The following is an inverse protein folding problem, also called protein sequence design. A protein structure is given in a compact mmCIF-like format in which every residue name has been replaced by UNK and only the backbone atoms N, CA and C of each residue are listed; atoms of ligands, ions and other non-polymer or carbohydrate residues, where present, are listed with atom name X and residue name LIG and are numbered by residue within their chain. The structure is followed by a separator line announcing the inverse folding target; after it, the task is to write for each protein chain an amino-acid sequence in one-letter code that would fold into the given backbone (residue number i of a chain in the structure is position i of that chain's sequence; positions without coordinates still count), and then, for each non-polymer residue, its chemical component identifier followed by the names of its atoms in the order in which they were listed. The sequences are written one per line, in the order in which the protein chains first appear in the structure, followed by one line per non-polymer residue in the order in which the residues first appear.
data_IF_975263878404
#
_entry.id   IF_975263878404
#
_cell.length_a   1.000
_cell.length_b   1.000
_cell.length_c   1.000
_cell.angle_alpha   90.00
_cell.angle_beta   90.00
_cell.angle_gamma   90.00
#
_symmetry.space_group_name_H-M   'P 1'
#
loop_
_entity.id
_entity.type
_entity.pdbx_description
1 polymer ?
#
# COMPACT_ATOMS: atom_id res chain seq x y z
N UNK A 1 7.19 -4.25 16.09
CA UNK A 1 6.54 -2.95 16.13
C UNK A 1 5.96 -2.31 15.29
N UNK A 2 5.35 -2.43 13.91
CA UNK A 2 4.89 -2.24 12.92
C UNK A 2 3.38 -2.53 13.49
N UNK A 3 2.84 -3.26 13.84
CA UNK A 3 1.40 -3.46 14.71
C UNK A 3 1.44 -2.33 15.80
N UNK A 4 2.24 -2.37 17.02
CA UNK A 4 2.13 -1.23 17.73
C UNK A 4 1.80 -0.15 17.30
N UNK A 5 3.07 0.05 16.44
CA UNK A 5 2.65 1.94 15.75
C UNK A 5 1.40 2.03 15.03
N UNK A 6 0.79 1.00 14.65
CA UNK A 6 -0.41 1.02 13.72
C UNK A 6 -1.23 1.13 14.69
N UNK A 7 -1.61 0.82 15.83
CA UNK A 7 -2.52 0.74 17.10
C UNK A 7 -2.66 2.31 17.72
N UNK A 8 -1.66 2.62 17.51
CA UNK A 8 -1.68 4.37 18.27
C UNK A 8 -1.90 5.18 16.92
N UNK A 9 -1.71 4.97 15.97
CA UNK A 9 -1.45 5.96 14.61
C UNK A 9 -3.00 7.11 15.08
N UNK A 10 -2.57 8.28 15.24
CA UNK A 10 -3.38 9.40 15.26
C UNK A 10 -4.01 9.44 13.90
N UNK A 11 -3.52 9.46 12.61
CA UNK A 11 -4.34 9.35 11.43
C UNK A 11 -5.32 8.10 11.29
N UNK A 12 -5.42 6.88 12.04
CA UNK A 12 -6.40 6.08 11.93
C UNK A 12 -7.51 6.38 13.04
N UNK A 13 -7.09 6.68 14.21
CA UNK A 13 -7.33 7.15 15.20
C UNK A 13 -8.93 7.71 15.29
N UNK A 14 -8.45 8.73 14.37
CA UNK A 14 -9.51 9.94 14.18
C UNK A 14 -10.54 9.64 13.05
N UNK A 15 -10.78 8.46 12.50
CA UNK A 15 -11.78 7.99 12.13
C UNK A 15 -12.29 6.08 13.03
N UNK A 16 -11.80 5.90 14.12
CA UNK A 16 -11.97 4.64 14.70
C UNK A 16 -12.14 4.85 15.91
N UNK A 17 -12.20 6.14 16.43
CA UNK A 17 -13.04 6.50 18.18
C UNK A 17 -14.30 5.44 18.46
N UNK A 18 -14.37 5.28 19.63
CA UNK A 18 -15.23 5.05 19.77
C UNK A 18 -16.85 5.56 20.20
N UNK A 19 -17.89 5.30 19.28
CA UNK A 19 -19.25 6.15 19.23
C UNK A 19 -18.99 6.42 17.79
N UNK A 20 -17.91 6.66 17.11
CA UNK A 20 -18.11 6.87 15.47
C UNK A 20 -18.68 5.53 14.51
N UNK A 21 -20.04 5.76 14.54
CA UNK A 21 -20.36 4.71 13.54
C UNK A 21 -20.32 5.30 12.21
N UNK A 22 -18.62 5.27 11.49
CA UNK A 22 -18.66 5.46 10.33
C UNK A 22 -18.25 3.90 9.36
N UNK A 23 -18.28 4.17 7.87
CA UNK A 23 -17.82 2.57 7.13
C UNK A 23 -16.17 2.63 6.95
N UNK A 24 -15.41 3.91 7.48
CA UNK A 24 -14.29 3.82 7.24
C UNK A 24 -13.51 2.95 8.26
N UNK A 25 -13.78 2.52 9.71
CA UNK A 25 -12.91 2.11 10.11
C UNK A 25 -12.92 0.45 9.80
N UNK A 26 -13.94 -0.22 9.21
CA UNK A 26 -14.51 -1.43 8.92
C UNK A 26 -13.57 -1.56 7.33
N UNK A 27 -13.36 -0.44 6.38
CA UNK A 27 -12.95 -0.52 5.70
C UNK A 27 -11.57 -0.46 5.61
N UNK A 28 -10.73 -0.13 6.48
CA UNK A 28 -9.24 0.07 6.97
C UNK A 28 -9.42 -1.34 6.89
N UNK A 29 -9.48 -2.30 7.78
CA UNK A 29 -9.32 -3.67 7.69
C UNK A 29 -9.06 -4.81 6.58
N UNK A 30 -10.61 -4.31 5.56
CA UNK A 30 -10.59 -4.72 4.78
C UNK A 30 -9.74 -5.18 3.91
N UNK A 31 -9.35 -3.49 3.66
CA UNK A 31 -8.49 -2.83 2.44
C UNK A 31 -7.10 -3.86 2.63
N UNK A 32 -6.83 -3.56 4.42
CA UNK A 32 -5.06 -4.09 4.28
C UNK A 32 -5.12 -6.05 4.58
N UNK A 33 -6.47 -6.35 4.53
CA UNK A 33 -6.83 -7.75 4.63
C UNK A 33 -6.38 -7.94 2.94
N UNK A 34 -7.02 -7.39 2.17
CA UNK A 34 -7.11 -7.56 0.49
C UNK A 34 -5.54 -7.37 0.22
N UNK A 35 -4.55 -6.22 0.67
CA UNK A 35 -3.44 -5.97 0.32
C UNK A 35 -2.31 -7.17 0.76
N UNK A 36 -3.09 -7.85 2.39
CA UNK A 36 -1.92 -9.17 2.79
C UNK A 36 -2.13 -9.96 1.70
N UNK A 37 -3.79 -10.55 1.38
CA UNK A 37 -3.97 -11.76 0.36
C UNK A 37 -3.28 -11.79 -0.75
N UNK A 38 -2.98 -10.06 -1.45
CA UNK A 38 -2.43 -10.40 -2.76
C UNK A 38 -0.89 -10.32 -2.73
N UNK A 39 -0.36 -9.99 -1.68
CA UNK A 39 1.23 -9.95 -1.84
C UNK A 39 1.74 -11.38 -1.36
N UNK A 40 0.76 -11.84 -0.55
CA UNK A 40 0.72 -13.34 0.10
C UNK A 40 0.64 -14.49 -1.28
N UNK A 41 -0.12 -14.06 -2.30
CA UNK A 41 -0.60 -14.35 -3.22
C UNK A 41 0.39 -14.39 -4.23
N UNK A 42 1.41 -13.63 -4.43
CA UNK A 42 2.78 -13.61 -5.13
C UNK A 42 4.16 -13.72 -4.52
N UNK A 43 3.53 -14.30 -3.57
CA UNK A 43 5.03 -14.82 -2.85
C UNK A 43 5.67 -15.83 -3.34
N UNK A 44 4.84 -17.14 -4.09
CA UNK A 44 5.21 -18.22 -4.44
C UNK A 44 4.45 -18.55 -5.25
N UNK A 45 5.52 -19.46 -6.23
CA UNK A 45 4.56 -19.86 -7.78
C UNK A 45 4.02 -20.78 -7.78
N UNK A 46 3.01 -21.31 -6.43
CA UNK A 46 2.38 -22.41 -6.30
C UNK A 46 1.03 -21.50 -5.04
N UNK A 47 1.61 -20.27 -4.91
CA UNK A 47 0.33 -19.42 -3.90
C UNK A 47 -0.70 -18.58 -4.74
N UNK A 48 -0.76 -19.09 -6.18
CA UNK A 48 -1.84 -18.51 -7.34
C UNK A 48 -3.49 -18.30 -6.56
N UNK A 49 -3.73 -19.68 -6.21
CA UNK A 49 -4.89 -19.82 -5.69
C UNK A 49 -5.46 -18.68 -4.16
N UNK A 50 -4.56 -18.39 -3.38
CA UNK A 50 -4.81 -17.52 -2.58
C UNK A 50 -5.56 -16.03 -3.38
N UNK A 51 -4.98 -15.92 -4.71
CA UNK A 51 -5.83 -14.88 -5.49
C UNK A 51 -7.63 -14.96 -5.74
N UNK A 52 -7.93 -16.04 -5.42
CA UNK A 52 -9.29 -16.00 -5.09
C UNK A 52 -9.97 -15.65 -3.60
N UNK A 53 -9.48 -16.34 -2.60
CA UNK A 53 -9.35 -15.19 -1.33
C UNK A 53 -9.47 -13.69 -1.67
N UNK A 54 -7.71 -12.97 -2.00
CA UNK A 54 -7.97 -11.87 -2.37
C UNK A 54 -9.06 -11.16 -3.50
N UNK A 55 -9.34 -12.01 -4.18
CA UNK A 55 -11.07 -11.48 -4.63
C UNK A 55 -11.35 -11.43 -3.77
N UNK A 56 -12.52 -11.93 -2.83
CA UNK A 56 -13.25 -12.30 -1.71
C UNK A 56 -13.48 -10.68 -0.43
N UNK A 57 -12.17 -11.29 -0.78
CA UNK A 57 -11.63 -9.61 0.93
C UNK A 57 -11.79 -8.73 -0.09
N UNK A 58 -11.59 -8.67 -1.41
CA UNK A 58 -11.60 -7.09 -2.36
C UNK A 58 -13.64 -7.13 -2.34
N UNK A 59 -13.97 -7.97 -2.78
CA UNK A 59 -15.75 -7.93 -2.89
C UNK A 59 -16.31 -7.77 -1.43
N UNK A 60 -15.40 -7.90 -0.14
CA UNK A 60 -16.25 -7.21 1.26
C UNK A 60 -15.79 -5.99 1.35
N UNK A 61 -14.50 -5.19 0.76
CA UNK A 61 -13.47 -4.29 0.77
C UNK A 61 -15.05 -2.83 -0.11
N UNK A 62 -15.20 -4.14 -1.43
CA UNK A 62 -16.38 -2.84 -2.52
C UNK A 62 -17.72 -2.84 -1.41
N UNK A 63 -18.36 -3.77 -1.04
CA UNK A 63 -19.56 -4.05 -0.01
C UNK A 63 -19.54 -2.73 1.48
N UNK A 64 -18.25 -2.19 1.88
CA UNK A 64 -17.89 -1.34 3.42
C UNK A 64 -18.00 -0.02 2.78
N UNK A 65 -17.06 0.30 1.89
CA UNK A 65 -16.52 2.00 1.37
C UNK A 65 -16.08 1.58 -0.24
N UNK A 66 -16.51 3.07 -0.65
CA UNK A 66 -16.39 3.75 -1.90
C UNK A 66 -14.87 4.34 -2.25
N UNK A 67 -13.96 3.55 -1.24
CA UNK A 67 -12.71 3.64 -1.64
C UNK A 67 -11.99 2.22 -2.26
N UNK A 68 -12.78 1.30 -2.60
CA UNK A 68 -12.38 0.27 -3.18
C UNK A 68 -12.32 0.32 -4.79
N UNK A 69 -11.89 1.71 -5.29
CA UNK A 69 -11.64 1.94 -6.88
C UNK A 69 -9.86 2.22 -6.36
N UNK A 70 -9.82 2.71 -5.17
CA UNK A 70 -8.23 2.71 -5.10
C UNK A 70 -7.89 1.50 -4.47
N UNK A 71 -8.24 0.94 -3.86
CA UNK A 71 -7.63 -0.76 -4.31
C UNK A 71 -7.67 -1.08 -5.31
N UNK A 72 -8.71 -1.47 -6.24
CA UNK A 72 -8.43 -1.85 -7.10
C UNK A 72 -7.49 -1.60 -8.48
N UNK A 73 -7.59 -0.29 -8.63
CA UNK A 73 -6.43 0.81 -9.21
C UNK A 73 -4.60 0.24 -8.63
N UNK A 74 -4.94 0.42 -6.98
CA UNK A 74 -3.24 0.36 -6.65
C UNK A 74 -3.14 -1.30 -7.13
N UNK A 75 -3.72 -2.43 -7.08
CA UNK A 75 -3.16 -3.76 -7.58
C UNK A 75 -3.36 -4.09 -8.65
N UNK A 76 -4.12 -2.96 -9.78
CA UNK A 76 -3.85 -3.32 -11.09
C UNK A 76 -2.55 -2.80 -11.31
N UNK A 77 -2.24 -1.42 -10.99
CA UNK A 77 -0.98 -0.85 -11.15
C UNK A 77 0.31 -1.72 -10.34
N UNK A 78 -0.08 -2.03 -9.56
CA UNK A 78 1.33 -3.42 -9.04
C UNK A 78 1.62 -4.23 -9.89
N UNK A 79 0.83 -5.02 -10.67
CA UNK A 79 0.60 -5.50 -11.42
C UNK A 79 1.34 -5.25 -12.90
N UNK A 80 0.71 -4.11 -13.39
CA UNK A 80 1.49 -3.57 -14.33
C UNK A 80 2.84 -3.62 -14.18
N UNK A 81 3.24 -2.77 -12.83
CA UNK A 81 5.01 -2.48 -12.99
C UNK A 81 5.25 -3.90 -11.90
N UNK A 82 4.78 -4.81 -11.68
CA UNK A 82 5.75 -6.44 -11.70
C UNK A 82 5.44 -6.70 -12.88
N UNK A 83 4.84 -6.82 -14.18
CA UNK A 83 4.93 -7.11 -15.65
C UNK A 83 5.74 -6.25 -16.08
N UNK A 84 6.01 -5.27 -16.27
CA UNK A 84 6.91 -4.07 -16.63
C UNK A 84 8.70 -4.45 -16.10
N UNK A 85 8.48 -4.64 -15.02
CA UNK A 85 10.11 -5.26 -14.26
C UNK A 85 10.54 -6.35 -14.79
N UNK A 86 9.50 -7.59 -15.06
CA UNK A 86 9.55 -8.84 -15.66
C UNK A 86 10.42 -8.63 -16.90
N UNK A 87 9.44 -7.87 -17.66
CA UNK A 87 9.89 -7.93 -18.70
C UNK A 87 11.16 -7.08 -19.38
N UNK A 88 11.67 -6.10 -18.43
CA UNK A 88 12.93 -5.28 -18.32
C UNK A 88 13.95 -6.59 -17.87
N UNK A 89 13.49 -7.30 -17.14
CA UNK A 89 14.53 -8.30 -16.71
C UNK A 89 14.68 -9.81 -17.74
N UNK A 90 13.85 -10.22 -18.65
CA UNK A 90 13.57 -10.97 -19.65
C UNK A 90 12.79 -12.39 -18.83
N UNK A 91 12.22 -12.02 -17.77
CA UNK A 91 11.64 -13.22 -16.80
C UNK A 91 10.24 -13.47 -17.02
N UNK A 92 9.76 -14.45 -17.04
CA UNK A 92 7.77 -14.54 -17.24
C UNK A 92 7.46 -15.06 -16.09
N UNK A 93 6.70 -14.64 -15.00
CA UNK A 93 5.97 -15.55 -14.35
C UNK A 93 4.76 -15.79 -14.55
N UNK A 94 4.29 -16.93 -14.53
CA UNK A 94 2.97 -17.38 -14.80
C UNK A 94 1.92 -17.58 -13.72
N UNK A 95 2.51 -17.46 -12.65
CA UNK A 95 1.70 -17.43 -10.90
C UNK A 95 1.02 -15.78 -11.27
N UNK A 96 1.90 -14.94 -11.18
CA UNK A 96 1.55 -13.15 -11.40
C UNK A 96 0.08 -13.04 -12.29
N UNK A 97 0.09 -13.96 -13.33
CA UNK A 97 -1.16 -13.99 -14.19
C UNK A 97 -2.14 -14.48 -13.57
N UNK A 98 -2.02 -15.53 -13.03
CA UNK A 98 -2.84 -16.53 -12.76
C UNK A 98 -4.21 -16.05 -11.48
N UNK A 99 -2.71 -15.06 -10.64
CA UNK A 99 -3.21 -14.48 -9.38
C UNK A 99 -4.11 -13.40 -9.95
N UNK A 100 -3.46 -12.41 -10.59
CA UNK A 100 -4.34 -11.44 -10.97
C UNK A 100 -5.09 -12.05 -11.75
N UNK A 101 -5.76 -12.58 -12.13
CA UNK A 101 -6.65 -13.31 -13.17
C UNK A 101 -7.92 -13.83 -12.16
N UNK A 102 -7.63 -14.62 -10.97
CA UNK A 102 -8.87 -14.99 -10.09
C UNK A 102 -8.94 -13.82 -9.64
N UNK A 103 -7.95 -12.79 -9.27
CA UNK A 103 -8.40 -11.51 -7.85
C UNK A 103 -9.73 -10.56 -8.93
N UNK A 104 -9.02 -10.51 -10.10
CA UNK A 104 -9.69 -9.75 -11.09
C UNK A 104 -11.34 -10.19 -11.53
N UNK A 105 -11.49 -11.66 -11.92
CA UNK A 105 -12.84 -12.35 -12.04
C UNK A 105 -13.83 -12.32 -10.77
N UNK A 106 -12.96 -13.00 -9.92
CA UNK A 106 -14.04 -13.04 -8.64
C UNK A 106 -14.49 -11.78 -8.17
N UNK A 107 -13.43 -11.03 -7.74
CA UNK A 107 -13.71 -9.42 -7.01
C UNK A 107 -14.65 -8.52 -7.69
N UNK A 108 -14.65 -9.20 -9.53
CA UNK A 108 -15.47 -8.09 -10.74
C UNK A 108 -16.87 -8.97 -10.30
N UNK A 109 -17.05 -10.16 -10.02
CA UNK A 109 -18.22 -10.43 -10.25
C UNK A 109 -18.82 -10.32 -8.88
N UNK A 110 -18.04 -10.42 -7.69
CA UNK A 110 -18.61 -10.03 -6.51
C UNK A 110 -19.07 -8.45 -6.07
N UNK A 111 -18.40 -7.94 -6.95
CA UNK A 111 -18.30 -6.27 -6.82
C UNK A 111 -20.29 -6.26 -8.07
N UNK A 112 -20.00 -6.99 -9.02
CA UNK A 112 -21.43 -6.39 -9.86
C UNK A 112 -22.51 -6.81 -9.05
N UNK A 113 -22.58 -7.20 -7.81
CA UNK A 113 -23.25 -7.75 -7.00
C UNK A 113 -24.25 -7.22 -5.87
N UNK A 114 -22.74 -6.01 -5.83
CA UNK A 114 -23.17 -4.76 -5.06
C UNK A 114 -23.75 -3.65 -5.18
N UNK A 115 -25.32 -3.34 -5.10
CA UNK A 115 -26.29 -2.68 -5.78
C UNK A 115 -25.63 -1.49 -6.15
N UNK A 116 -25.05 -0.45 -5.11
CA UNK A 116 -24.63 0.84 -5.51
C UNK A 116 -23.78 0.76 -6.55
N UNK A 117 -23.09 -0.23 -6.57
CA UNK A 117 -22.22 -0.83 -7.71
C UNK A 117 -22.69 -0.90 -9.04
N UNK A 118 -23.34 -1.82 -9.26
CA UNK A 118 -24.04 -2.54 -9.92
C UNK A 118 -23.41 -2.64 -11.22
N UNK A 119 -23.22 -1.95 -12.92
CA UNK A 119 -22.45 -2.23 -13.66
C UNK A 119 -21.35 -1.07 -13.85
N UNK A 120 -21.22 -0.45 -12.92
CA UNK A 120 -19.57 0.67 -12.92
C UNK A 120 -18.67 -0.09 -13.52
N UNK A 121 -18.10 -1.63 -13.40
CA UNK A 121 -16.96 -2.00 -13.58
C UNK A 121 -16.74 -1.84 -14.81
N UNK A 122 -17.56 -1.95 -15.22
CA UNK A 122 -17.56 -2.13 -17.09
C UNK A 122 -17.96 -0.51 -17.97
N UNK A 123 -18.41 0.42 -16.75
CA UNK A 123 -18.69 1.50 -17.47
C UNK A 123 -17.89 2.66 -16.93
N UNK A 124 -17.29 2.77 -16.16
CA UNK A 124 -16.47 3.87 -15.05
C UNK A 124 -15.11 3.77 -16.03
N UNK A 125 -15.06 4.90 -16.72
CA UNK A 125 -12.86 5.65 -16.76
C UNK A 125 -12.27 4.47 -15.53
N UNK A 126 -12.82 5.14 -14.53
CA UNK A 126 -12.00 4.92 -13.34
C UNK A 126 -11.38 3.15 -12.59
N UNK A 127 -12.45 2.49 -13.64
CA UNK A 127 -12.04 0.89 -13.02
C UNK A 127 -12.42 0.18 -14.38
N UNK A 128 -11.39 0.83 -15.71
CA UNK A 128 -11.32 0.27 -17.27
C UNK A 128 -9.76 0.39 -16.90
N UNK A 129 -9.44 0.93 -16.04
CA UNK A 129 -7.52 0.99 -16.11
C UNK A 129 -7.09 -0.61 -15.70
N UNK A 130 -8.18 -0.99 -14.73
CA UNK A 130 -7.91 -2.57 -14.02
C UNK A 130 -7.84 -3.53 -15.48
N UNK A 131 -9.33 -3.17 -15.59
CA UNK A 131 -9.82 -4.35 -17.13
C UNK A 131 -8.48 -4.04 -17.99
N UNK A 132 -7.97 -2.69 -18.20
CA UNK A 132 -6.99 -2.60 -19.79
C UNK A 132 -5.49 -3.39 -19.03
N UNK A 133 -5.25 -3.37 -17.81
CA UNK A 133 -4.45 -4.09 -17.19
C UNK A 133 -4.50 -5.63 -17.77
N UNK A 134 -5.87 -6.28 -17.40
CA UNK A 134 -6.15 -7.67 -17.51
C UNK A 134 -5.44 -8.21 -18.92
N UNK A 135 -6.74 -7.39 -19.26
CA UNK A 135 -6.22 -7.59 -21.57
C UNK A 135 -4.87 -7.33 -21.45
N UNK A 136 -4.22 -6.59 -21.33
CA UNK A 136 -2.71 -6.35 -21.23
C UNK A 136 -1.88 -7.55 -20.80
N UNK A 137 -2.35 -7.87 -19.79
CA UNK A 137 -1.50 -9.37 -19.00
C UNK A 137 -1.69 -10.44 -20.02
N UNK A 138 -3.06 -10.98 -20.25
CA UNK A 138 -3.60 -11.65 -21.36
C UNK A 138 -3.05 -11.61 -22.49
N UNK A 139 -3.02 -10.64 -23.16
CA UNK A 139 -2.43 -10.65 -24.65
C UNK A 139 -0.57 -11.17 -24.50
N UNK A 140 -0.17 -10.86 -23.12
CA UNK A 140 1.54 -10.90 -23.27
C UNK A 140 1.89 -12.22 -22.55
N UNK A 141 0.74 -12.88 -22.09
CA UNK A 141 0.68 -14.49 -21.94
C UNK A 141 0.07 -15.05 -22.92
N UNK A 142 -0.71 -14.82 -24.25
CA UNK A 142 -0.32 -15.19 -25.60
C UNK A 142 0.42 -15.45 -26.16
N UNK A 143 1.00 -14.22 -26.50
CA UNK A 143 2.36 -13.55 -27.01
C UNK A 143 3.05 -14.63 -26.53
N UNK A 144 3.92 -15.48 -25.17
CA UNK A 144 4.52 -16.09 -24.69
C UNK A 144 4.32 -17.89 -25.26
N UNK A 145 3.17 -17.95 -25.24
CA UNK A 145 2.55 -19.19 -25.66
C UNK A 145 3.22 -19.35 -27.11
N UNK A 146 2.54 -18.25 -27.80
CA UNK A 146 3.44 -18.22 -29.25
C UNK A 146 4.90 -18.17 -29.79
N UNK A 147 5.29 -17.57 -28.72
CA UNK A 147 7.15 -17.83 -28.97
C UNK A 147 7.34 -18.98 -28.25
N UNK A 148 6.94 -20.09 -27.17
CA UNK A 148 7.36 -21.01 -26.79
C UNK A 148 6.57 -22.17 -27.92
N UNK A 149 5.92 -22.64 -28.71
CA UNK A 149 5.32 -22.83 -29.86
C UNK A 149 6.86 -22.37 -30.97
N UNK A 150 7.50 -21.65 -30.89
CA UNK A 150 8.11 -21.26 -32.59
C UNK A 150 9.02 -21.46 -31.72
N UNK A 151 9.94 -21.45 -30.72
CA UNK A 151 10.97 -22.21 -30.07
C UNK A 151 12.42 -20.91 -30.71
N UNK A 152 12.08 -19.64 -30.60
CA UNK A 152 12.72 -18.41 -30.52
C UNK A 152 13.57 -18.28 -29.31
N UNK A 153 15.33 -18.00 -29.37
CA UNK A 153 15.82 -17.55 -28.01
C UNK A 153 14.90 -16.31 -27.30
N UNK A 154 15.41 -16.01 -26.02
CA UNK A 154 15.19 -14.95 -25.58
C UNK A 154 15.23 -13.43 -26.04
N UNK A 155 16.49 -13.20 -27.03
CA UNK A 155 17.25 -12.68 -26.89
C UNK A 155 17.48 -12.48 -28.52
N UNK A 156 16.31 -12.75 -29.62
CA UNK A 156 16.11 -12.22 -30.75
C UNK A 156 15.09 -11.30 -31.32
N UNK A 157 15.79 -10.36 -32.10
CA UNK A 157 14.84 -9.43 -32.83
C UNK A 157 13.73 -9.83 -33.08
N UNK A 158 13.39 -11.26 -33.01
CA UNK A 158 12.37 -11.72 -34.15
C UNK A 158 11.39 -11.85 -33.34
N UNK A 159 11.33 -12.64 -31.82
CA UNK A 159 10.91 -12.52 -30.21
C UNK A 159 10.15 -11.16 -30.39
N UNK A 160 10.92 -10.17 -29.90
CA UNK A 160 10.31 -8.73 -29.83
C UNK A 160 9.55 -8.35 -30.95
N UNK A 161 9.84 -8.67 -32.05
CA UNK A 161 8.72 -8.45 -33.33
C UNK A 161 7.57 -8.76 -33.05
N UNK A 162 7.08 -10.39 -33.08
CA UNK A 162 6.32 -10.95 -32.55
C UNK A 162 5.79 -10.44 -31.47
N UNK A 163 6.13 -10.43 -30.38
CA UNK A 163 5.33 -9.64 -29.15
C UNK A 163 5.10 -8.42 -29.77
N UNK A 164 5.65 -7.53 -29.89
CA UNK A 164 4.71 -6.15 -30.74
C UNK A 164 3.90 -6.50 -31.52
N UNK A 165 4.12 -7.01 -32.41
CA UNK A 165 2.76 -7.71 -33.03
C UNK A 165 1.58 -7.94 -32.39
N UNK A 166 1.75 -8.49 -31.11
CA UNK A 166 0.35 -9.28 -30.42
C UNK A 166 -0.25 -8.16 -29.45
N UNK A 167 1.17 -7.43 -28.91
CA UNK A 167 0.93 -5.70 -28.82
C UNK A 167 0.14 -5.00 -29.27
N UNK A 168 0.36 -4.63 -30.70
CA UNK A 168 -0.49 -4.10 -31.38
C UNK A 168 -1.19 -3.85 -31.85
N UNK A 169 -1.58 -5.36 -32.32
CA UNK A 169 -2.83 -6.35 -32.76
C UNK A 169 -4.10 -5.82 -31.33
N UNK A 170 -3.67 -6.13 -30.09
CA UNK A 170 -4.07 -6.40 -29.67
C UNK A 170 -4.52 -4.37 -28.62
N UNK A 171 -3.71 -3.69 -28.47
CA UNK A 171 -4.17 -2.24 -29.02
C UNK A 171 -5.09 -1.90 -30.18
N UNK A 172 -4.54 -2.21 -31.06
CA UNK A 172 -6.32 -2.23 -32.24
C UNK A 172 -7.22 -2.78 -32.12
N UNK A 173 -7.39 -3.78 -31.41
CA UNK A 173 -8.59 -4.41 -31.31
C UNK A 173 -9.35 -3.23 -29.71
N UNK A 174 -8.28 -3.19 -29.02
CA UNK A 174 -9.10 -2.14 -27.70
C UNK A 174 -9.55 -0.93 -28.06
N UNK A 175 -8.85 -0.32 -29.18
CA UNK A 175 -9.18 0.91 -29.91
C UNK A 175 -10.35 0.75 -30.80
N UNK A 176 -10.56 -0.12 -31.72
CA UNK A 176 -11.65 -0.74 -32.63
C UNK A 176 -12.31 -0.42 -31.79
N UNK A 177 -12.80 -1.25 -30.57
CA UNK A 177 -13.85 -1.28 -29.42
C UNK A 177 -13.96 -0.41 -28.77
N UNK A 178 -13.10 0.51 -28.86
CA UNK A 178 -13.68 1.76 -27.91
C UNK A 178 -14.06 3.20 -29.10
N UNK A 179 -13.97 2.80 -30.18
CA UNK A 179 -14.07 4.00 -31.17
C UNK A 179 -15.64 3.00 -31.17
N UNK A 180 -16.15 1.85 -31.37
CA UNK A 180 -17.40 0.97 -31.59
C UNK A 180 -18.09 1.49 -30.47
N UNK A 181 -18.03 1.58 -29.52
CA UNK A 181 -18.52 1.84 -28.16
C UNK A 181 -18.70 3.35 -27.75
N UNK A 182 -17.72 4.11 -28.12
CA UNK A 182 -17.85 5.82 -28.32
C UNK A 182 -19.06 6.40 -28.50
N UNK A 183 -19.84 6.15 -29.59
CA UNK A 183 -20.85 6.69 -30.27
C UNK A 183 -22.31 6.83 -29.48
N UNK A 184 -22.21 5.34 -28.64
CA UNK A 184 -22.70 4.38 -27.60
C UNK A 184 -23.25 5.36 -26.37
N UNK A 185 -22.52 6.25 -25.71
CA UNK A 185 -22.38 6.64 -24.76
C UNK A 185 -22.07 5.44 -23.94
N UNK A 186 -21.45 4.28 -23.68
CA UNK A 186 -21.12 3.59 -23.02
C UNK A 186 -20.46 3.93 -21.76
N UNK A 187 -19.40 4.77 -22.26
CA UNK A 187 -18.10 5.10 -21.33
C UNK A 187 -18.69 6.41 -20.85
N UNK A 188 -19.05 5.88 -19.31
CA UNK A 188 -19.37 7.51 -18.49
C UNK A 188 -18.10 8.20 -18.25
N UNK A 189 -18.32 9.47 -18.33
CA UNK A 189 -16.84 10.55 -18.23
C UNK A 189 -16.82 10.04 -16.85
N UNK A 190 -15.06 10.27 -16.67
CA UNK A 190 -14.38 10.36 -15.06
C UNK A 190 -15.24 11.33 -14.25
N UNK A 191 -15.27 10.76 -12.94
CA UNK A 191 -16.50 11.37 -11.94
C UNK A 191 -15.89 12.21 -11.37
N UNK A 192 -16.60 13.53 -11.17
CA UNK A 192 -16.31 14.67 -11.46
C UNK A 192 -15.47 14.56 -9.52
N UNK A 193 -15.85 13.73 -9.08
CA UNK A 193 -14.72 14.22 -7.45
C UNK A 193 -13.29 13.38 -7.97
N UNK A 194 -13.17 12.62 -8.49
CA UNK A 194 -11.87 11.86 -9.21
C UNK A 194 -10.93 12.34 -9.91
N UNK A 195 -11.93 13.38 -10.83
CA UNK A 195 -11.46 14.40 -11.79
C UNK A 195 -10.69 15.69 -10.94
N UNK A 196 -11.63 16.14 -9.64
CA UNK A 196 -11.06 17.02 -8.77
C UNK A 196 -9.40 16.36 -8.22
N UNK A 197 -9.18 14.70 -7.76
CA UNK A 197 -8.27 15.11 -7.19
C UNK A 197 -7.05 15.20 -8.16
N UNK A 198 -6.69 14.96 -9.22
CA UNK A 198 -5.89 15.06 -10.43
C UNK A 198 -5.73 16.45 -10.78
N UNK A 199 -6.94 17.83 -10.81
CA UNK A 199 -6.83 18.65 -11.49
C UNK A 199 -7.01 19.53 -10.52
N UNK A 200 -5.89 20.40 -9.90
CA UNK A 200 -5.64 21.15 -8.61
C UNK A 200 -6.50 22.92 -9.03
N UNK A 201 -6.75 23.07 -10.47
CA UNK A 201 -7.06 24.38 -10.68
C UNK A 201 -8.98 24.28 -10.78
N UNK A 202 -9.64 23.69 -10.46
CA UNK A 202 -11.31 23.95 -10.28
C UNK A 202 -11.15 23.45 -9.28
N UNK A 203 -11.78 24.19 -8.42
CA UNK A 203 -13.24 24.07 -7.44
C UNK A 203 -14.45 23.56 -8.07
N UNK A 204 -14.83 22.50 -7.50
CA UNK A 204 -15.59 21.26 -8.38
C UNK A 204 -16.65 21.88 -8.87
N UNK A 205 -17.43 23.40 -9.14
CA UNK A 205 -18.46 24.08 -9.56
C UNK A 205 -19.15 23.84 -8.56
N UNK A 206 -19.40 23.04 -7.48
CA UNK A 206 -20.69 22.93 -6.76
C UNK A 206 -19.78 23.46 -5.49
N UNK A 207 -20.31 24.62 -4.55
CA UNK A 207 -19.67 25.36 -3.61
C UNK A 207 -20.18 24.48 -2.17
N UNK A 208 -20.96 23.79 -1.94
CA UNK A 208 -21.31 22.76 -0.98
C UNK A 208 -20.18 21.51 -1.01
N UNK A 209 -19.69 21.25 -2.14
CA UNK A 209 -18.67 20.16 -1.50
C UNK A 209 -17.57 20.61 -1.77
N UNK A 210 -16.70 22.18 -1.97
CA UNK A 210 -15.45 22.80 -1.73
C UNK A 210 -15.58 23.13 -0.39
N UNK A 211 -16.96 23.17 -0.15
CA UNK A 211 -16.94 24.18 1.55
C UNK A 211 -16.50 22.85 2.62
N UNK A 212 -16.76 21.92 2.16
CA UNK A 212 -16.49 20.76 3.27
C UNK A 212 -14.63 20.76 3.77
N UNK A 213 -14.08 20.78 4.59
CA UNK A 213 -12.85 20.93 5.20
C UNK A 213 -12.71 19.54 5.09
N UNK A 214 -12.96 18.58 4.64
CA UNK A 214 -12.29 17.41 4.62
C UNK A 214 -11.92 17.89 2.76
N UNK A 215 -12.24 18.07 1.98
CA UNK A 215 -11.91 18.27 0.54
C UNK A 215 -10.99 19.14 0.55
N UNK A 216 -10.76 19.86 1.39
CA UNK A 216 -9.21 20.72 1.73
C UNK A 216 -7.76 20.19 1.33
N UNK A 217 -6.51 20.97 0.62
CA UNK A 217 -5.59 20.19 0.41
C UNK A 217 -4.80 20.09 2.20
N UNK A 218 -4.08 19.16 2.35
CA UNK A 218 -3.51 18.76 3.37
C UNK A 218 -2.24 19.78 3.75
N UNK A 219 -1.96 20.57 4.90
CA UNK A 219 -1.07 21.31 5.36
C UNK A 219 0.28 20.79 6.28
N UNK A 220 1.15 21.06 6.22
CA UNK A 220 2.11 20.39 6.44
C UNK A 220 2.04 20.29 8.46
N UNK A 221 1.65 21.09 8.79
CA UNK A 221 0.94 21.35 10.21
C UNK A 221 0.21 19.45 10.29
N UNK A 222 -0.67 20.01 9.79
CA UNK A 222 -1.79 18.58 9.55
C UNK A 222 -0.90 16.77 9.59
N UNK A 223 0.05 16.91 8.41
CA UNK A 223 1.67 15.63 8.45
C UNK A 223 1.84 15.63 9.34
N UNK A 224 2.22 16.62 10.02
CA UNK A 224 3.26 16.31 11.65
C UNK A 224 2.07 15.88 13.05
N UNK A 225 1.05 16.69 12.61
CA UNK A 225 -0.04 16.34 13.63
C UNK A 225 -0.68 14.47 13.65
N UNK A 226 -1.05 14.00 13.20
CA UNK A 226 -1.51 13.25 11.82
C UNK A 226 -0.46 11.58 12.29
N UNK A 227 1.10 12.26 11.83
CA UNK A 227 2.03 11.10 11.27
C UNK A 227 3.00 11.51 12.20
N UNK A 228 3.70 12.49 12.96
CA UNK A 228 4.62 12.47 13.95
C UNK A 228 5.66 12.04 13.54
N UNK A 229 6.09 10.77 14.45
CA UNK A 229 7.65 9.72 14.00
C UNK A 229 7.31 9.34 12.18
N UNK A 230 6.47 8.71 12.28
CA UNK A 230 6.14 8.07 10.99
C UNK A 230 6.39 8.79 9.93
N UNK A 231 6.10 9.81 9.83
CA UNK A 231 6.86 11.20 8.83
C UNK A 231 8.26 10.75 8.56
N UNK A 232 8.53 11.48 9.35
CA UNK A 232 10.47 11.30 9.05
C UNK A 232 10.82 9.55 8.82
N UNK A 233 10.41 8.73 9.45
CA UNK A 233 10.46 7.37 9.25
C UNK A 233 9.75 6.43 7.71
N UNK A 234 9.14 7.32 7.75
CA UNK A 234 8.05 6.94 6.26
C UNK A 234 9.04 7.07 5.20
N UNK A 235 9.66 8.39 5.26
CA UNK A 235 10.74 8.91 4.05
C UNK A 235 12.22 7.91 4.07
N UNK A 236 12.53 8.01 5.49
CA UNK A 236 14.00 7.25 5.14
C UNK A 236 13.57 5.53 4.71
N UNK A 237 12.53 5.23 5.44
CA UNK A 237 12.16 3.52 5.38
C UNK A 237 11.71 3.13 3.57
N UNK A 238 11.55 4.51 2.87
CA UNK A 238 10.96 4.47 1.50
C UNK A 238 12.27 4.28 0.93
N UNK A 239 13.61 5.64 1.17
CA UNK A 239 14.35 5.22 0.45
C UNK A 239 15.50 3.99 0.81
N UNK A 240 15.41 3.18 2.20
CA UNK A 240 15.90 2.13 2.72
C UNK A 240 15.73 0.96 2.01
N UNK A 241 14.15 0.99 1.43
CA UNK A 241 13.38 -0.19 0.82
C UNK A 241 13.91 0.07 -0.20
N UNK A 242 13.58 1.33 -1.16
CA UNK A 242 13.95 1.56 -2.63
C UNK A 242 15.40 0.77 -2.81
N UNK A 243 16.63 1.44 -2.11
CA UNK A 243 17.30 0.48 -2.23
C UNK A 243 17.80 -0.69 -2.26
N UNK A 244 16.91 -1.57 -1.11
CA UNK A 244 16.94 -2.91 -0.94
C UNK A 244 16.24 -3.71 -2.53
N UNK A 245 15.33 -2.79 -2.93
CA UNK A 245 14.42 -3.20 -4.19
C UNK A 245 15.70 -3.07 -5.38
N UNK A 246 16.10 -2.12 -5.39
CA UNK A 246 17.81 -1.71 -6.63
C UNK A 246 18.29 -3.47 -6.40
N UNK A 247 18.93 -3.65 -5.42
CA UNK A 247 19.88 -4.78 -4.94
C UNK A 247 19.10 -6.22 -5.22
N UNK A 248 18.12 -6.33 -4.83
CA UNK A 248 16.80 -7.52 -4.95
C UNK A 248 15.18 -7.19 -5.32
N UNK A 249 14.72 -7.39 -6.13
CA UNK A 249 13.39 -7.24 -6.46
C UNK A 249 12.64 -8.44 -5.75
N UNK A 250 11.69 -7.70 -5.15
CA UNK A 250 10.61 -8.80 -4.54
C UNK A 250 9.50 -8.30 -4.86
N UNK A 251 8.34 -8.75 -5.29
CA UNK A 251 6.67 -8.32 -5.35
C UNK A 251 6.05 -7.76 -4.32
N UNK A 252 6.87 -8.30 -3.16
CA UNK A 252 6.26 -7.52 -1.77
C UNK A 252 6.89 -6.56 -1.60
N UNK A 253 8.26 -6.20 -1.70
CA UNK A 253 9.02 -4.60 -1.46
C UNK A 253 8.92 -3.65 -2.79
N UNK A 254 8.35 -4.22 -3.86
CA UNK A 254 7.66 -2.96 -4.92
C UNK A 254 6.14 -2.89 -4.73
N UNK A 255 5.30 -3.72 -4.02
CA UNK A 255 4.01 -3.14 -3.05
C UNK A 255 4.50 -2.37 -2.87
N UNK A 256 4.99 -2.17 -1.72
CA UNK A 256 4.73 -1.16 -0.32
C UNK A 256 5.43 0.38 -0.68
N UNK A 257 6.37 0.46 -1.39
CA UNK A 257 7.03 1.49 -2.34
C UNK A 257 5.81 2.24 -2.93
N UNK A 258 5.42 1.34 -4.07
CA UNK A 258 4.17 2.02 -4.91
C UNK A 258 3.07 2.40 -4.00
N UNK A 259 2.85 1.68 -2.80
CA UNK A 259 1.33 1.82 -1.99
C UNK A 259 1.78 3.44 -1.54
N UNK A 260 2.94 3.25 -0.89
CA UNK A 260 3.08 4.69 0.05
C UNK A 260 3.48 5.72 -1.29
N UNK A 261 4.04 5.97 -2.45
CA UNK A 261 3.70 7.13 -3.51
C UNK A 261 2.63 7.42 -4.03
N UNK A 262 1.85 5.81 -4.29
CA UNK A 262 0.55 6.80 -4.41
C UNK A 262 -0.28 7.48 -3.16
N UNK A 263 -0.37 6.58 -2.36
CA UNK A 263 -0.85 7.34 -0.93
C UNK A 263 -0.89 8.12 -0.33
N UNK A 264 0.69 8.65 -0.10
CA UNK A 264 1.26 10.02 -0.05
C UNK A 264 1.03 10.92 -1.07
N UNK A 265 1.03 10.92 -2.35
CA UNK A 265 0.58 11.75 -3.60
C UNK A 265 -0.89 12.11 -3.07
N UNK A 266 -1.51 11.31 -2.71
CA UNK A 266 -3.14 11.38 -2.86
C UNK A 266 -3.20 12.34 -1.36
N UNK A 267 -2.78 11.56 -0.39
CA UNK A 267 -2.83 12.08 0.99
C UNK A 267 -2.26 14.40 1.11
N UNK A 268 -1.69 14.24 0.16
CA UNK A 268 -1.31 16.00 -0.31
C UNK A 268 -2.68 17.11 -0.84
N UNK A 269 -3.18 15.78 -1.71
CA UNK A 269 -4.51 16.45 -2.64
C UNK A 269 -5.43 16.97 -1.65
N UNK A 270 -6.14 15.95 -0.64
CA UNK A 270 -7.16 15.94 0.34
C UNK A 270 -6.82 14.99 1.36
N UNK A 271 -7.10 16.22 3.07
CA UNK A 271 -6.79 15.56 4.16
C UNK A 271 -7.89 14.38 4.64
N UNK A 272 -8.95 14.13 3.86
CA UNK A 272 -9.12 12.70 4.05
C UNK A 272 -8.41 11.51 3.44
N UNK A 273 -8.11 11.60 2.93
CA UNK A 273 -6.86 10.49 1.92
C UNK A 273 -6.20 10.18 3.03
N UNK A 274 -5.42 11.01 4.14
CA UNK A 274 -4.36 11.11 4.73
C UNK A 274 -4.51 9.60 5.43
N UNK A 275 -6.10 8.77 5.76
CA UNK A 275 -6.40 7.54 6.19
C UNK A 275 -5.76 6.57 5.23
N UNK A 276 -5.72 6.97 4.13
CA UNK A 276 -4.90 5.47 2.92
C UNK A 276 -3.38 5.61 3.23
N UNK A 277 -2.70 6.63 3.66
CA UNK A 277 -1.07 6.60 4.02
C UNK A 277 -0.98 6.42 4.94
N UNK A 278 -1.72 5.96 6.15
CA UNK A 278 -1.77 5.92 7.44
C UNK A 278 -0.68 4.10 7.74
N UNK A 279 -1.39 2.94 6.92
CA UNK A 279 -0.67 2.21 7.08
C UNK A 279 0.90 1.72 6.55
N UNK A 280 0.75 2.64 4.89
CA UNK A 280 2.07 2.69 4.67
C UNK A 280 3.51 2.86 5.13
N UNK A 281 2.71 4.34 5.86
CA UNK A 281 3.81 4.91 6.70
C UNK A 281 4.56 4.45 7.84
N UNK A 282 3.31 3.52 8.69
CA UNK A 282 4.13 2.76 9.74
C UNK A 282 4.37 1.21 9.35
N UNK A 283 4.38 0.99 8.19
CA UNK A 283 5.35 -0.16 7.70
C UNK A 283 6.35 -0.42 7.15
N UNK A 284 6.54 1.31 6.71
CA UNK A 284 8.31 1.39 6.12
C UNK A 284 8.65 1.75 7.46
N UNK A 285 7.96 2.47 8.08
CA UNK A 285 9.09 3.40 9.45
C UNK A 285 9.47 2.07 10.37
N UNK A 286 8.17 1.21 10.54
CA UNK A 286 8.41 -0.39 11.24
C UNK A 286 9.81 -1.21 10.53
N UNK A 287 9.72 -1.22 9.47
CA UNK A 287 10.49 -1.74 8.80
C UNK A 287 12.11 -1.33 8.90
N UNK A 288 12.36 -0.09 9.30
CA UNK A 288 13.48 0.58 9.71
C UNK A 288 14.16 0.20 11.22
N UNK A 289 13.22 0.50 11.66
CA UNK A 289 13.19 0.04 12.94
C UNK A 289 13.51 -1.43 13.72
N UNK A 290 12.80 -2.17 13.11
CA UNK A 290 12.96 -3.16 13.10
C UNK A 290 14.49 -4.22 12.40
N UNK A 291 14.98 -3.37 11.48
CA UNK A 291 15.50 -3.36 10.81
C UNK A 291 16.92 -3.25 11.58
N UNK A 292 16.75 -2.15 12.86
CA UNK A 292 17.77 -1.74 13.58
C UNK A 292 17.94 -2.67 14.95
N UNK A 293 16.78 -2.47 14.80
CA UNK A 293 16.68 -3.49 16.31
C UNK A 293 17.37 -4.77 16.17
N UNK A 294 17.30 -5.57 14.98
CA UNK A 294 17.58 -6.98 14.78
C UNK A 294 18.80 -6.83 14.25
N UNK A 295 19.94 -5.92 13.49
CA UNK A 295 21.04 -5.69 13.33
C UNK A 295 22.01 -5.57 14.78
N UNK A 296 21.16 -4.72 15.82
CA UNK A 296 21.57 -4.55 16.96
C UNK A 296 22.13 -5.58 17.96
N UNK A 297 21.12 -6.56 18.36
CA UNK A 297 20.70 -7.99 18.75
C UNK A 297 21.72 -8.94 18.26
N UNK A 298 22.00 -8.78 17.05
CA UNK A 298 22.85 -9.54 16.17
C UNK A 298 24.42 -9.11 16.39
N UNK A 299 24.64 -7.91 16.96
CA UNK A 299 25.90 -7.69 16.77
C UNK A 299 25.91 -7.85 19.07
N UNK A 300 25.15 -7.90 19.56
CA UNK A 300 25.18 -8.03 20.99
C UNK A 300 25.39 -9.41 21.15
N UNK A 301 25.03 -10.38 20.73
CA UNK A 301 24.56 -11.72 21.28
C UNK A 301 25.32 -12.55 20.41
N UNK A 302 26.41 -11.87 19.21
CA UNK A 302 26.93 -13.28 18.54
C UNK A 302 28.89 -12.41 18.92
N UNK A 303 29.18 -13.89 19.60
CA UNK A 303 30.44 -13.50 19.81
C UNK A 303 31.38 -13.66 18.89
N UNK A 304 32.46 -13.08 18.67
CA UNK A 304 33.43 -13.10 17.25
C UNK A 304 34.24 -14.24 17.14
N UNK A 305 33.70 -15.09 17.47
CA UNK A 305 34.42 -16.23 16.85
C UNK A 305 33.70 -17.77 16.72
N UNK A 306 32.45 -18.38 16.24
CA UNK A 306 31.97 -19.55 16.24
C UNK A 306 31.06 -19.59 14.55
N UNK A 307 31.39 -18.83 13.82
CA UNK A 307 31.00 -18.96 12.34
C UNK A 307 32.33 -19.85 10.88
N UNK A 308 33.30 -20.25 11.70
CA UNK A 308 34.15 -20.72 10.58
C UNK A 308 34.06 -22.39 10.83
N UNK A 309 33.14 -22.93 11.55
CA UNK A 309 33.45 -24.43 11.85
C UNK A 309 32.48 -25.97 11.55
N UNK A 310 31.00 -24.92 11.20
CA UNK A 310 29.94 -25.87 10.92
C UNK A 310 29.64 -26.30 9.47
N UNK A 311 30.28 -26.84 8.76
CA UNK A 311 29.97 -26.90 7.36
C UNK A 311 30.71 -28.03 6.64
N UNK A 312 31.61 -28.64 7.32
CA UNK A 312 32.08 -29.64 6.21
C UNK A 312 31.95 -31.24 6.88
N UNK A 313 30.58 -31.27 6.95
CA UNK A 313 29.94 -32.47 7.40
C UNK A 313 28.56 -32.70 6.62
N UNK A 314 28.52 -33.40 5.75
CA UNK A 314 27.27 -34.17 5.49
C UNK A 314 26.21 -33.13 4.93
N UNK A 315 26.17 -33.46 3.65
CA UNK A 315 24.90 -33.27 2.74
C UNK A 315 25.55 -33.62 1.48
N UNK A 316 25.83 -34.72 0.88
CA UNK A 316 25.87 -35.28 -0.19
C UNK A 316 24.04 -35.04 -1.05
N UNK A 317 23.53 -34.05 -1.80
CA UNK A 317 22.85 -34.32 -2.96
C UNK A 317 21.27 -33.23 -2.47
N UNK A 318 21.73 -31.92 -3.11
CA UNK A 318 20.73 -31.52 -3.99
C UNK A 318 21.90 -29.84 -4.23
N UNK A 319 21.84 -29.57 -5.48
CA UNK A 319 22.63 -28.66 -5.79
C UNK A 319 21.00 -27.42 -6.13
N UNK A 320 20.97 -26.22 -5.51
CA UNK A 320 19.52 -25.39 -5.59
C UNK A 320 20.66 -24.35 -5.62
N UNK A 321 20.86 -23.49 -7.01
CA UNK A 321 21.43 -22.30 -6.87
C UNK A 321 21.10 -21.49 -5.87
N UNK A 322 21.95 -21.49 -4.81
CA UNK A 322 21.98 -19.55 -3.77
C UNK A 322 21.79 -18.56 -5.11
N UNK A 323 20.28 -18.15 -4.51
CA UNK A 323 20.72 -16.69 -5.25
C UNK A 323 21.89 -15.41 -5.16
N UNK A 324 21.96 -14.82 -5.87
CA UNK A 324 23.09 -13.31 -5.72
C UNK A 324 22.62 -12.22 -5.07
N UNK A 325 21.47 -12.40 -4.41
CA UNK A 325 20.98 -11.28 -3.46
C UNK A 325 20.82 -12.01 -2.20
N UNK A 326 20.65 -13.44 -1.86
CA UNK A 326 21.14 -13.92 -0.50
C UNK A 326 22.34 -13.63 -0.32
N UNK A 327 23.21 -13.85 -1.85
CA UNK A 327 24.75 -13.45 -1.33
C UNK A 327 24.88 -11.62 -1.55
N UNK A 328 24.04 -11.09 -1.41
CA UNK A 328 24.21 -9.82 -1.77
C UNK A 328 23.77 -8.82 0.06
N UNK A 329 22.30 -9.28 0.36
CA UNK A 329 22.18 -9.62 2.02
C UNK A 329 23.59 -9.77 3.08
N UNK A 330 23.98 -10.97 2.40
CA UNK A 330 25.25 -12.22 2.79
C UNK A 330 26.28 -10.62 2.51
N UNK A 331 26.59 -10.41 1.45
CA UNK A 331 27.40 -9.68 1.37
C UNK A 331 27.47 -8.06 2.44
N UNK A 332 26.89 -7.05 2.20
CA UNK A 332 26.33 -6.41 3.30
C UNK A 332 26.59 -6.88 4.46
N UNK A 333 25.85 -8.13 4.95
CA UNK A 333 26.00 -8.39 6.66
C UNK A 333 27.34 -8.83 6.29
N UNK A 334 28.32 -9.12 5.52
CA UNK A 334 29.39 -9.84 5.34
C UNK A 334 30.24 -8.50 5.82
N UNK A 335 30.07 -7.24 5.21
CA UNK A 335 30.92 -5.86 5.30
C UNK A 335 30.80 -4.99 6.27
N UNK A 336 29.58 -5.36 6.86
CA UNK A 336 28.85 -4.94 8.29
C UNK A 336 29.86 -5.99 9.36
N UNK A 337 29.70 -7.04 9.07
CA UNK A 337 30.49 -8.26 9.77
C UNK A 337 31.84 -8.05 9.59
N UNK A 338 32.34 -7.59 8.93
CA UNK A 338 33.78 -7.41 8.94
C UNK A 338 34.47 -5.79 9.22
N UNK A 339 33.36 -5.12 9.18
CA UNK A 339 33.50 -3.97 9.85
C UNK A 339 33.26 -3.52 11.14
N UNK A 340 32.72 -4.33 11.88
CA UNK A 340 32.58 -4.90 12.76
C UNK A 340 33.71 -5.51 13.73
N UNK A 341 34.40 -6.43 12.53
CA UNK A 341 35.56 -7.59 12.94
C UNK A 341 36.67 -6.33 12.93
N UNK A 342 37.00 -5.32 12.04
CA UNK A 342 38.47 -4.09 12.26
C UNK A 342 38.03 -3.16 13.51
N UNK A 343 36.39 -3.36 13.63
CA UNK A 343 36.88 -2.10 15.09
C UNK A 343 35.83 -2.45 16.02
N UNK A 344 36.05 -3.27 17.23
CA UNK A 344 34.75 -3.44 17.70
C UNK A 344 34.04 -2.49 18.37
N UNK A 345 34.93 -1.84 18.89
CA UNK A 345 34.68 -0.61 19.61
C UNK A 345 33.91 0.15 19.23
N UNK A 346 34.52 0.68 17.70
CA UNK A 346 32.97 1.50 17.16
C UNK A 346 31.89 0.90 16.51
N UNK A 347 32.15 -0.46 16.25
CA UNK A 347 31.11 -1.04 15.86
C UNK A 347 30.01 -1.03 17.58
N UNK A 348 30.37 -1.55 18.32
CA UNK A 348 29.89 -1.65 19.65
C UNK A 348 29.12 0.16 19.73
N UNK A 349 29.90 0.74 19.40
CA UNK A 349 29.46 2.47 19.85
C UNK A 349 28.40 2.67 18.70
N UNK A 350 28.72 2.45 17.61
CA UNK A 350 27.95 3.17 16.57
C UNK A 350 26.57 2.13 16.35
N UNK A 351 26.58 1.29 17.03
CA UNK A 351 25.06 0.29 17.14
C UNK A 351 24.39 0.28 18.07
N UNK A 352 25.16 0.80 19.36
CA UNK A 352 25.42 1.29 20.81
C UNK A 352 24.16 2.67 20.54
N UNK A 353 25.10 3.77 19.85
CA UNK A 353 24.24 4.89 19.39
C UNK A 353 22.88 4.94 18.35
N UNK A 354 22.90 3.88 17.46
CA UNK A 354 21.45 3.52 16.95
C UNK A 354 20.98 3.01 17.70
N UNK A 355 20.77 2.13 18.30
CA UNK A 355 20.07 1.36 19.65
C UNK A 355 19.47 2.43 20.58
N UNK A 356 20.59 3.43 21.12
CA UNK A 356 20.21 4.30 21.92
C UNK A 356 19.41 5.58 21.10
N UNK A 357 19.71 5.78 19.89
CA UNK A 357 18.71 6.66 19.01
C UNK A 357 17.59 6.68 18.34
N UNK A 358 17.37 5.05 18.32
CA UNK A 358 16.34 4.34 17.68
C UNK A 358 14.98 3.76 18.82
N UNK A 359 16.05 3.66 20.04
CA UNK A 359 15.32 3.69 21.76
C UNK A 359 14.39 4.79 21.87
N UNK A 360 15.90 5.82 22.04
CA UNK A 360 15.01 7.01 22.01
C UNK A 360 14.29 7.45 21.35
N UNK A 361 14.30 7.55 19.87
CA UNK A 361 13.46 8.30 19.06
C UNK A 361 11.72 7.10 19.10
N UNK A 362 11.85 5.78 20.08
CA UNK A 362 10.38 5.16 19.89
C UNK A 362 10.13 5.67 21.64
N UNK A 363 11.05 5.60 22.38
CA UNK A 363 10.67 6.08 24.05
C UNK A 363 10.70 6.95 24.72
N UNK A 364 11.62 7.62 23.93
CA UNK A 364 11.67 9.47 24.69
C UNK A 364 10.92 10.48 23.55
N UNK A 365 10.37 10.08 22.47
CA UNK A 365 10.25 11.19 21.52
C UNK A 365 8.49 11.87 21.72
N UNK A 366 8.09 11.28 22.92
CA UNK A 366 6.70 11.69 23.10
C UNK A 366 5.74 10.99 22.00
N UNK A 367 5.75 10.40 21.19
CA UNK A 367 4.99 9.69 20.44
C UNK A 367 3.57 8.95 21.13
N UNK A 368 3.87 9.01 21.85
CA UNK A 368 2.77 8.21 22.49
C UNK A 368 1.63 8.84 23.45
N UNK A 369 2.63 9.88 23.54
CA UNK A 369 2.15 11.01 24.59
C UNK A 369 1.71 12.17 23.31
N UNK A 370 2.00 12.06 22.47
CA UNK A 370 1.43 13.03 21.45
C UNK A 370 -0.07 12.49 20.85
N UNK A 371 0.59 11.33 20.59
CA UNK A 371 -0.82 10.55 20.02
C UNK A 371 -1.87 10.32 20.74
N UNK A 372 -1.71 10.21 22.46
CA UNK A 372 -2.79 9.90 23.77
C UNK A 372 -3.48 11.98 23.37
N UNK A 373 -2.42 12.61 23.40
CA UNK A 373 -3.07 14.04 23.49
C UNK A 373 -3.65 14.72 22.39
N UNK A 374 -3.42 13.68 21.25
CA UNK A 374 -4.29 13.80 19.71
C UNK A 374 -5.69 12.88 20.29
N UNK A 375 -5.57 11.47 20.47
CA UNK A 375 -6.70 11.01 21.34
C UNK A 375 -8.06 11.85 21.79
N UNK A 376 -6.97 12.55 22.84
CA UNK A 376 -8.13 12.88 24.31
C UNK A 376 -9.10 14.52 23.09
N UNK A 377 -7.98 15.28 21.98
CA UNK A 377 -8.53 16.47 21.49
C UNK A 377 -9.63 15.96 20.46
N UNK A 378 -9.46 14.50 20.34
CA UNK A 378 -10.65 14.29 19.31
C UNK A 378 -12.08 13.24 19.36
N UNK A 379 -11.50 12.95 21.05
CA UNK A 379 -12.69 12.40 21.69
C UNK A 379 -13.93 13.39 22.30
N UNK A 380 -13.67 14.43 21.75
CA UNK A 380 -14.85 15.22 22.53
C UNK A 380 -16.43 15.07 21.56
N UNK A 381 -17.36 14.80 22.54
CA UNK A 381 -19.03 14.45 21.52
C UNK A 381 -18.73 15.59 21.02
N UNK A 382 -19.63 15.38 19.44
CA UNK A 382 -20.54 16.48 18.31
C UNK A 382 -21.54 16.71 18.94
N UNK A 383 -22.10 16.16 19.47
CA UNK A 383 -23.87 16.53 19.89
C UNK A 383 -23.74 17.35 21.46
N UNK A 384 -23.22 16.52 22.07
CA UNK A 384 -22.70 17.50 23.49
C UNK A 384 -21.39 18.23 23.78
N UNK A 385 -21.54 19.51 23.76
CA UNK A 385 -20.31 20.36 23.90
C UNK A 385 -19.93 20.57 25.02
N UNK A 386 -18.81 20.78 25.49
CA UNK A 386 -17.99 21.03 26.59
C UNK A 386 -17.48 22.57 25.87
N UNK A 387 -18.16 23.38 26.78
CA UNK A 387 -17.78 24.57 27.81
C UNK A 387 -16.81 25.44 28.63
N UNK A 388 -16.14 25.92 28.51
CA UNK A 388 -15.59 26.40 29.61
C UNK A 388 -15.93 27.99 29.89
N UNK A 389 -16.50 27.81 31.17
CA UNK A 389 -16.80 29.46 31.79
C UNK A 389 -15.75 30.06 31.92
N UNK A 390 -16.13 31.73 32.09
CA UNK A 390 -14.61 32.30 32.23
C UNK A 390 -14.29 32.25 33.87
N UNK A 391 -14.84 31.75 34.36
CA UNK A 391 -15.00 30.97 36.07
C UNK A 391 -14.35 29.45 36.25
N UNK A 392 -14.01 29.23 35.26
CA UNK A 392 -13.21 27.70 35.10
C UNK A 392 -13.77 26.81 35.02
N UNK A 393 -15.33 26.57 35.58
CA UNK A 393 -16.61 25.95 35.43
C UNK A 393 -16.44 25.11 33.83
N UNK A 394 -16.56 23.81 33.90
CA UNK A 394 -16.83 23.02 33.06
C UNK A 394 -18.50 22.85 32.73
N UNK A 395 -18.88 23.47 31.31
CA UNK A 395 -21.09 23.32 31.33
C UNK A 395 -20.96 22.02 29.95
N UNK A 396 -21.38 21.34 30.01
CA UNK A 396 -21.97 20.77 28.75
C UNK A 396 -23.24 21.03 28.07
N UNK A 397 -22.91 21.81 27.29
CA UNK A 397 -24.00 22.36 26.29
C UNK A 397 -24.66 21.01 25.44
N UNK A 398 -26.12 20.97 26.12
CA UNK A 398 -26.79 20.01 25.21
C UNK A 398 -27.76 20.60 23.97
N UNK A 399 -27.88 21.72 23.96
CA UNK A 399 -28.52 22.46 22.84
C UNK A 399 -29.58 21.69 21.67
N UNK A 400 -28.63 21.02 20.68
CA UNK A 400 -28.79 20.17 20.07
C UNK A 400 -30.16 19.02 20.12
N UNK A 401 -29.06 18.44 21.31
CA UNK A 401 -30.14 16.99 21.89
C UNK A 401 -31.52 17.24 21.93
N UNK A 402 -31.45 18.86 23.26
CA UNK A 402 -32.94 19.31 23.67
C UNK A 402 -33.76 19.50 22.83
N UNK A 403 -33.31 20.37 21.39
CA UNK A 403 -34.23 21.19 20.70
C UNK A 403 -34.58 19.86 19.52
N UNK A 404 -33.81 19.08 19.16
CA UNK A 404 -34.15 17.41 18.71
C UNK A 404 -35.18 17.08 19.46
N UNK A 405 -35.17 16.23 20.81
CA UNK A 405 -35.97 16.05 21.94
C UNK A 405 -37.25 16.66 21.60
N UNK A 406 -37.51 18.12 21.73
CA UNK A 406 -38.79 18.95 21.52
C UNK A 406 -39.25 18.53 20.43
N UNK A 407 -38.85 18.64 19.20
CA UNK A 407 -39.16 18.50 17.70
C UNK A 407 -39.90 17.33 17.19
N UNK A 408 -39.26 15.91 18.57
CA UNK A 408 -39.89 14.75 18.57
C UNK A 408 -41.04 14.63 18.92
N UNK A 409 -41.35 15.50 20.32
CA UNK A 409 -41.88 15.26 21.33
C UNK A 409 -43.31 16.22 21.26
N UNK A 410 -43.03 17.41 20.52
CA UNK A 410 -44.28 18.61 20.27
C UNK A 410 -44.51 18.84 18.57
#
# INVERSE_FOLDING_TARGET
MTTGLFAILPAHLMRSMAGEYDNECIAMAAMLLTFYLWVRSLRSAGSWPIGVLTGLAYGYMVSTWGGFIFVLNMVALHAAVCVLADWLRGRYDASLLWAYSLFFVVGTAIATCVPPVGWTPFKSLEQLMALLVFIFMWALHFSEILRRRADFPIRSTKALRIRARVFMITCGVLVLAAALLAPQGYFGPLSSRVRALFVQHTRTGNPLVDSVAEHMPTSADAFWSYFHICLPGSLLGFFATLFLCFARYHHGKSFVLLYYLVAYYFSTKMSRLMLLSGPAAVVLTGNILGGVIDLSVDSLFLPPGVCEDGGKGQMKGRHKQRDPAERAETRIAIAWKKMCRRRPFFAAAVVGALLVLGGHALLTSGYREHCHRFAEAVSGPQIIMQAQLRTGEIIMLDDYYVSYLWLRNN
#
